data_IF_442598457041
#
_entry.id   IF_442598457041
#
_cell.length_a   1.000
_cell.length_b   1.000
_cell.length_c   1.000
_cell.angle_alpha   90.00
_cell.angle_beta   90.00
_cell.angle_gamma   90.00
#
_symmetry.space_group_name_H-M   'P 1'
#
loop_
_entity.id
_entity.type
_entity.pdbx_description
1 polymer ?
#
# COMPACT_ATOMS: atom_id res chain seq x y z
N UNK A 1 -73.48 -40.77 -24.28
CA UNK A 1 -72.60 -40.46 -23.17
C UNK A 1 -71.96 -39.75 -24.18
N UNK A 2 -71.55 -38.28 -23.66
CA UNK A 2 -70.44 -37.47 -23.75
C UNK A 2 -69.65 -37.45 -25.02
N UNK A 3 -69.54 -36.84 -25.77
CA UNK A 3 -69.55 -35.36 -26.61
C UNK A 3 -67.95 -35.00 -26.56
N UNK A 4 -67.64 -34.62 -27.82
CA UNK A 4 -66.87 -33.20 -28.38
C UNK A 4 -65.14 -33.00 -27.83
N UNK A 5 -64.48 -33.43 -29.32
CA UNK A 5 -64.28 -32.33 -29.80
C UNK A 5 -63.15 -30.89 -29.96
N UNK A 6 -62.14 -31.09 -30.78
CA UNK A 6 -61.44 -29.57 -30.89
C UNK A 6 -60.44 -28.97 -30.22
N UNK A 7 -59.58 -28.34 -29.92
CA UNK A 7 -58.90 -27.09 -29.97
C UNK A 7 -57.31 -26.78 -29.98
N UNK A 8 -56.55 -26.33 -31.08
CA UNK A 8 -54.91 -26.03 -30.27
C UNK A 8 -55.06 -24.85 -29.78
N UNK A 9 -54.50 -24.43 -29.04
CA UNK A 9 -53.68 -22.89 -28.63
C UNK A 9 -52.10 -23.38 -28.06
N UNK A 10 -51.40 -22.29 -28.49
CA UNK A 10 -49.90 -22.37 -28.52
C UNK A 10 -49.13 -21.47 -27.02
N UNK A 11 -47.82 -21.62 -26.99
CA UNK A 11 -46.83 -20.39 -26.99
C UNK A 11 -47.47 -19.39 -25.44
N UNK A 12 -46.31 -19.84 -24.33
CA UNK A 12 -46.05 -18.99 -23.26
C UNK A 12 -44.51 -19.10 -22.90
N UNK A 13 -43.66 -18.87 -23.66
CA UNK A 13 -42.00 -18.34 -23.49
C UNK A 13 -42.51 -16.85 -22.32
N UNK A 14 -41.61 -17.79 -20.86
CA UNK A 14 -42.17 -16.79 -19.63
C UNK A 14 -40.60 -15.85 -20.25
N UNK A 15 -40.13 -15.45 -21.26
CA UNK A 15 -38.84 -14.71 -20.87
C UNK A 15 -38.64 -13.85 -19.78
N UNK A 16 -37.87 -14.79 -18.94
CA UNK A 16 -37.29 -14.30 -18.18
C UNK A 16 -36.30 -13.39 -18.19
N UNK A 17 -36.66 -11.99 -18.55
CA UNK A 17 -36.31 -10.57 -18.50
C UNK A 17 -35.50 -10.28 -17.62
N UNK A 18 -34.50 -11.52 -17.19
CA UNK A 18 -33.49 -10.91 -15.95
C UNK A 18 -33.35 -9.08 -15.94
N UNK A 19 -33.34 -8.43 -15.61
CA UNK A 19 -33.31 -7.15 -15.26
C UNK A 19 -31.52 -7.30 -15.14
N UNK A 20 -31.02 -7.56 -15.86
CA UNK A 20 -29.41 -6.81 -16.02
C UNK A 20 -29.95 -5.64 -16.34
N UNK A 21 -29.95 -4.88 -14.88
CA UNK A 21 -29.15 -2.97 -14.93
C UNK A 21 -28.36 -3.27 -15.10
N UNK A 22 -27.46 -2.74 -16.49
CA UNK A 22 -25.93 -2.31 -16.74
C UNK A 22 -25.71 -0.98 -15.54
N UNK A 23 -24.65 -1.66 -15.43
CA UNK A 23 -24.27 -0.17 -14.12
C UNK A 23 -24.22 0.56 -14.62
N UNK A 24 -24.84 1.99 -13.83
CA UNK A 24 -25.21 3.17 -14.67
C UNK A 24 -23.56 3.79 -13.96
N UNK A 25 -22.64 3.78 -15.15
CA UNK A 25 -21.27 4.35 -15.23
C UNK A 25 -21.12 5.60 -14.84
N UNK A 26 -20.71 5.88 -13.50
CA UNK A 26 -20.44 7.37 -13.27
C UNK A 26 -19.80 8.45 -14.58
N UNK A 27 -20.61 8.62 -15.58
CA UNK A 27 -20.27 9.17 -16.36
C UNK A 27 -20.94 10.65 -16.36
N UNK A 28 -19.99 11.41 -17.10
CA UNK A 28 -20.59 13.03 -17.00
C UNK A 28 -21.66 13.03 -18.09
N UNK A 29 -22.57 13.97 -18.13
CA UNK A 29 -23.79 14.20 -18.88
C UNK A 29 -24.05 15.28 -19.44
N UNK A 30 -23.74 15.62 -20.26
CA UNK A 30 -23.70 16.90 -20.88
C UNK A 30 -25.21 17.05 -21.69
N UNK A 31 -25.82 18.26 -21.58
CA UNK A 31 -27.42 18.74 -21.58
C UNK A 31 -27.31 19.87 -22.45
N UNK A 32 -28.06 19.29 -24.24
CA UNK A 32 -27.69 20.68 -24.56
C UNK A 32 -28.88 21.32 -24.25
N UNK A 33 -28.84 21.98 -25.40
CA UNK A 33 -29.85 23.41 -25.20
C UNK A 33 -31.42 22.90 -25.94
N UNK A 34 -31.32 21.78 -26.90
CA UNK A 34 -32.51 20.63 -27.10
C UNK A 34 -33.05 20.24 -26.30
N UNK A 35 -32.35 19.80 -25.06
CA UNK A 35 -33.07 18.97 -24.46
C UNK A 35 -32.43 17.66 -24.61
N UNK A 36 -31.71 17.39 -25.55
CA UNK A 36 -30.63 15.90 -25.60
C UNK A 36 -30.05 15.59 -24.54
N UNK A 37 -29.75 14.59 -24.38
CA UNK A 37 -28.11 14.10 -23.29
C UNK A 37 -27.32 12.99 -23.81
N UNK A 38 -26.20 13.73 -23.39
CA UNK A 38 -24.85 12.94 -23.64
C UNK A 38 -23.83 12.09 -22.84
N UNK A 39 -24.16 11.08 -22.67
CA UNK A 39 -23.15 10.82 -21.63
C UNK A 39 -21.94 10.24 -21.97
N UNK A 40 -20.99 10.72 -21.31
CA UNK A 40 -19.17 10.63 -21.62
C UNK A 40 -18.40 10.94 -20.32
N UNK A 41 -17.36 10.45 -20.84
CA UNK A 41 -16.19 11.41 -19.66
C UNK A 41 -15.35 12.29 -20.73
N UNK A 42 -15.81 13.25 -19.36
CA UNK A 42 -15.05 14.49 -20.16
C UNK A 42 -13.43 14.78 -20.23
N UNK A 43 -12.63 14.78 -21.37
CA UNK A 43 -11.10 14.46 -20.87
C UNK A 43 -10.40 15.76 -21.22
N UNK A 44 -11.30 17.03 -21.82
CA UNK A 44 -10.24 18.51 -21.77
C UNK A 44 -11.72 19.10 -21.67
N UNK A 45 -11.74 20.46 -21.36
CA UNK A 45 -12.74 21.54 -21.41
C UNK A 45 -12.07 22.56 -21.88
N UNK A 46 -11.76 23.23 -22.89
CA UNK A 46 -12.01 24.69 -23.39
C UNK A 46 -12.74 25.93 -23.11
N UNK A 47 -12.27 26.91 -23.63
CA UNK A 47 -13.19 27.97 -23.60
C UNK A 47 -14.86 27.53 -24.84
N UNK A 48 -14.46 27.58 -25.98
CA UNK A 48 -15.35 27.08 -26.87
C UNK A 48 -15.54 25.71 -27.19
N UNK A 49 -14.69 24.78 -26.67
CA UNK A 49 -15.86 23.23 -27.29
C UNK A 49 -15.00 22.32 -25.56
N UNK A 50 -15.70 21.64 -25.77
CA UNK A 50 -15.24 20.03 -25.11
C UNK A 50 -14.85 18.86 -25.80
N UNK A 51 -14.15 18.35 -25.04
CA UNK A 51 -14.02 17.00 -25.64
C UNK A 51 -14.12 15.44 -24.67
N UNK A 52 -15.06 14.91 -25.37
CA UNK A 52 -15.72 14.14 -24.72
C UNK A 52 -15.36 12.49 -24.87
N UNK A 53 -15.10 11.68 -24.22
CA UNK A 53 -15.00 9.98 -24.55
C UNK A 53 -16.49 9.17 -24.35
N UNK A 54 -17.24 8.79 -25.22
CA UNK A 54 -18.42 8.62 -25.55
C UNK A 54 -18.38 6.85 -25.91
N UNK A 55 -19.28 6.05 -25.43
CA UNK A 55 -18.84 4.41 -25.20
C UNK A 55 -20.19 4.59 -26.58
N UNK A 56 -20.00 3.96 -28.12
CA UNK A 56 -21.47 4.06 -28.43
C UNK A 56 -21.51 2.20 -28.78
N UNK A 57 -22.33 1.78 -28.91
CA UNK A 57 -22.42 0.15 -29.52
C UNK A 57 -20.98 -0.61 -28.69
N UNK A 58 -20.43 -0.55 -27.67
CA UNK A 58 -19.22 -0.68 -27.32
C UNK A 58 -18.27 -0.09 -27.76
N UNK A 59 -18.00 0.34 -28.46
CA UNK A 59 -16.57 1.43 -29.05
C UNK A 59 -16.83 2.53 -28.46
N UNK A 60 -15.12 3.20 -27.93
CA UNK A 60 -15.73 4.47 -27.87
C UNK A 60 -14.60 4.94 -28.54
N UNK A 61 -15.51 6.59 -28.75
CA UNK A 61 -14.99 7.29 -29.39
C UNK A 61 -15.28 8.59 -29.06
N UNK A 62 -14.22 9.29 -29.74
CA UNK A 62 -14.10 11.00 -29.06
C UNK A 62 -14.67 12.03 -29.98
N UNK A 63 -15.15 12.96 -29.10
CA UNK A 63 -16.05 14.12 -29.56
C UNK A 63 -15.80 14.92 -29.28
N UNK A 64 -15.85 16.15 -30.34
CA UNK A 64 -15.63 17.56 -29.67
C UNK A 64 -17.37 17.99 -29.37
N UNK A 65 -17.61 19.10 -28.75
CA UNK A 65 -18.92 19.50 -28.15
C UNK A 65 -18.98 20.72 -28.37
N UNK A 66 -19.73 21.57 -29.07
CA UNK A 66 -19.30 23.30 -28.96
C UNK A 66 -20.26 23.49 -27.70
N UNK A 67 -19.63 24.45 -27.00
CA UNK A 67 -19.94 24.73 -25.94
C UNK A 67 -21.19 25.54 -25.71
N UNK A 68 -21.52 26.16 -26.74
CA UNK A 68 -23.01 27.03 -27.41
C UNK A 68 -23.93 26.09 -27.27
N UNK A 69 -23.74 24.74 -27.82
CA UNK A 69 -25.09 24.37 -27.85
C UNK A 69 -25.51 23.45 -26.29
N UNK A 70 -24.49 23.81 -25.18
CA UNK A 70 -24.88 23.37 -23.63
C UNK A 70 -25.65 24.02 -23.38
N UNK A 71 -26.63 23.64 -22.77
CA UNK A 71 -27.31 24.34 -21.51
C UNK A 71 -26.68 23.80 -20.55
N UNK A 72 -26.31 22.43 -19.97
CA UNK A 72 -25.71 22.37 -18.80
C UNK A 72 -24.73 21.39 -18.33
N UNK A 73 -24.17 20.79 -17.55
CA UNK A 73 -23.18 19.81 -17.95
C UNK A 73 -23.37 19.15 -16.33
N UNK A 74 -23.91 18.11 -16.37
CA UNK A 74 -23.91 17.49 -15.18
C UNK A 74 -22.61 16.86 -14.74
N UNK A 75 -21.88 17.07 -14.43
CA UNK A 75 -20.45 16.10 -14.06
C UNK A 75 -20.54 15.14 -13.16
N UNK A 76 -20.28 13.70 -13.28
CA UNK A 76 -20.53 12.89 -12.63
C UNK A 76 -19.46 12.83 -11.42
N UNK A 77 -19.88 12.64 -10.64
CA UNK A 77 -19.21 12.41 -9.13
C UNK A 77 -17.88 11.50 -9.76
N UNK A 78 -16.87 11.19 -9.81
CA UNK A 78 -15.99 10.00 -10.22
C UNK A 78 -15.55 9.27 -9.33
N UNK A 79 -15.78 8.17 -9.19
CA UNK A 79 -15.42 6.85 -8.05
C UNK A 79 -14.25 7.74 -7.65
N UNK A 80 -13.46 8.13 -7.94
CA UNK A 80 -12.37 8.89 -6.93
C UNK A 80 -12.78 9.93 -6.26
N UNK A 81 -13.02 10.75 -6.43
CA UNK A 81 -14.19 11.92 -5.77
C UNK A 81 -14.89 11.61 -4.67
N UNK A 82 -16.15 10.27 -5.51
CA UNK A 82 -16.85 9.96 -4.13
C UNK A 82 -15.68 8.93 -3.18
N UNK A 83 -15.11 8.75 -3.50
CA UNK A 83 -13.82 7.92 -2.76
C UNK A 83 -13.34 8.98 -1.71
N UNK A 84 -13.11 10.20 -2.06
CA UNK A 84 -12.07 10.82 -1.79
C UNK A 84 -13.03 11.77 -0.82
N UNK A 85 -14.41 11.99 -1.33
CA UNK A 85 -15.11 12.56 -0.32
C UNK A 85 -15.75 11.40 1.16
N UNK A 86 -15.15 10.23 0.58
CA UNK A 86 -15.77 9.24 1.78
C UNK A 86 -14.99 9.08 2.99
N UNK A 87 -13.45 9.09 2.20
CA UNK A 87 -12.42 8.85 3.53
C UNK A 87 -12.29 10.36 4.19
N UNK A 88 -12.47 11.97 3.44
CA UNK A 88 -12.47 12.51 4.49
C UNK A 88 -13.35 12.59 5.43
N UNK A 89 -14.51 11.97 4.98
CA UNK A 89 -15.93 11.93 6.20
C UNK A 89 -15.52 11.05 7.28
N UNK A 90 -15.03 10.20 7.03
CA UNK A 90 -14.21 8.82 7.83
C UNK A 90 -13.31 9.01 8.77
N UNK A 91 -13.72 8.67 10.00
CA UNK A 91 -12.82 8.86 11.41
C UNK A 91 -11.88 7.86 11.21
N UNK A 92 -10.80 8.07 11.92
CA UNK A 92 -9.76 7.45 11.63
C UNK A 92 -9.58 6.17 12.58
N UNK A 93 -10.45 6.28 13.85
CA UNK A 93 -10.81 5.19 14.36
C UNK A 93 -11.84 4.20 14.22
N UNK A 94 -12.93 4.87 13.35
CA UNK A 94 -13.80 3.84 12.42
C UNK A 94 -13.25 2.70 11.97
N UNK A 95 -13.04 1.37 12.61
CA UNK A 95 -12.76 0.33 11.96
C UNK A 95 -13.61 -0.01 10.59
N UNK A 96 -15.13 -0.18 11.03
CA UNK A 96 -15.99 -0.61 10.25
C UNK A 96 -16.36 0.44 9.16
N UNK A 97 -16.36 1.64 9.47
CA UNK A 97 -16.37 2.03 7.97
C UNK A 97 -15.08 2.25 7.00
N UNK A 98 -14.12 2.20 7.68
CA UNK A 98 -13.07 1.40 6.80
C UNK A 98 -13.16 0.21 6.06
N UNK A 99 -13.64 -0.67 6.94
CA UNK A 99 -13.71 -1.94 6.19
C UNK A 99 -15.16 -2.13 5.21
N UNK A 100 -16.08 -0.73 5.05
CA UNK A 100 -17.36 -0.87 4.07
C UNK A 100 -16.36 0.01 2.94
N UNK A 101 -15.93 0.73 2.92
CA UNK A 101 -15.31 1.92 1.81
C UNK A 101 -14.41 0.80 1.75
N UNK A 102 -13.21 0.06 1.73
CA UNK A 102 -12.58 -0.85 0.74
C UNK A 102 -13.77 -1.70 0.19
N UNK A 103 -14.07 -2.09 0.61
CA UNK A 103 -15.40 -3.34 -0.35
C UNK A 103 -16.18 -2.81 -1.35
N UNK A 104 -16.19 -1.10 -1.02
CA UNK A 104 -16.88 -0.21 -1.89
C UNK A 104 -15.93 0.13 -3.31
N UNK A 105 -14.87 0.30 -2.49
CA UNK A 105 -13.65 0.39 -3.64
C UNK A 105 -12.99 -0.55 -4.92
N UNK A 106 -13.69 -1.83 -3.99
CA UNK A 106 -13.35 -3.21 -5.01
C UNK A 106 -14.25 -3.36 -5.94
N UNK A 107 -15.40 -2.95 -5.43
CA UNK A 107 -16.75 -2.49 -6.37
C UNK A 107 -16.68 -1.88 -7.85
N UNK A 108 -15.91 -0.90 -7.33
CA UNK A 108 -15.68 0.28 -7.97
C UNK A 108 -14.96 0.12 -8.74
N UNK A 109 -13.90 -1.03 -8.85
CA UNK A 109 -12.80 -1.40 -9.87
C UNK A 109 -11.12 -0.26 -9.08
N UNK A 110 -11.61 0.37 -8.07
CA UNK A 110 -10.40 1.32 -7.27
C UNK A 110 -9.11 0.53 -6.65
N UNK A 111 -8.42 -0.50 -7.31
CA UNK A 111 -7.76 -1.24 -6.37
C UNK A 111 -6.54 -0.95 -6.02
N UNK A 112 -6.37 -0.14 -6.58
CA UNK A 112 -5.03 1.01 -5.85
C UNK A 112 -5.21 1.68 -4.08
N UNK A 113 -6.60 2.15 -4.18
CA UNK A 113 -7.09 2.70 -3.03
C UNK A 113 -7.79 1.95 -1.94
N UNK A 114 -7.76 0.62 -2.51
CA UNK A 114 -8.28 -0.25 -1.61
C UNK A 114 -7.50 -1.21 -1.15
N UNK A 115 -6.35 -1.34 -1.92
CA UNK A 115 -4.42 -1.48 -1.25
C UNK A 115 -4.35 -0.53 -0.38
N UNK A 116 -3.88 0.45 -0.46
CA UNK A 116 -3.87 2.01 0.39
C UNK A 116 -4.57 1.69 1.56
N UNK A 117 -6.04 1.71 1.54
CA UNK A 117 -6.37 1.41 2.52
C UNK A 117 -6.81 0.16 3.99
N UNK A 118 -6.28 -0.80 2.87
CA UNK A 118 -6.53 -2.28 3.73
C UNK A 118 -4.82 -2.13 3.81
N UNK A 119 -3.69 -1.34 3.86
CA UNK A 119 -2.85 -1.43 4.67
C UNK A 119 -2.46 -0.68 5.88
N UNK A 120 -3.63 0.26 5.68
CA UNK A 120 -3.71 1.39 6.67
C UNK A 120 -4.99 0.42 7.86
N UNK A 121 -5.57 -0.39 7.58
CA UNK A 121 -6.53 -0.90 8.46
C UNK A 121 -5.93 -1.73 10.03
N UNK A 122 -4.76 -2.20 9.99
CA UNK A 122 -4.05 -2.41 11.25
C UNK A 122 -4.01 -1.15 12.80
N UNK A 123 -3.27 -0.01 11.97
CA UNK A 123 -3.29 1.36 12.44
C UNK A 123 -4.92 1.84 12.59
N UNK A 124 -5.67 1.56 11.73
CA UNK A 124 -7.30 2.27 12.40
C UNK A 124 -7.20 1.03 13.53
N UNK A 125 -7.40 -0.69 13.33
CA UNK A 125 -7.98 -1.35 14.49
C UNK A 125 -6.64 -0.95 15.82
N UNK A 126 -5.90 -0.13 15.57
CA UNK A 126 -5.05 0.11 16.99
C UNK A 126 -5.85 1.53 17.61
N UNK A 127 -6.05 2.30 16.63
CA UNK A 127 -7.22 3.14 16.76
C UNK A 127 -8.37 3.34 17.72
N UNK A 128 -8.98 2.44 16.77
CA UNK A 128 -10.53 1.80 17.57
C UNK A 128 -10.26 1.00 18.54
N UNK A 129 -9.39 0.32 19.13
CA UNK A 129 -9.29 -0.03 20.29
C UNK A 129 -8.64 0.65 21.35
N UNK A 130 -7.97 1.80 21.04
CA UNK A 130 -7.97 2.74 22.09
C UNK A 130 -9.15 4.21 22.54
N UNK A 131 -9.85 4.30 21.65
CA UNK A 131 -11.44 4.56 21.48
C UNK A 131 -12.46 3.79 22.34
N UNK A 132 -12.60 2.47 21.85
CA UNK A 132 -12.90 1.60 22.48
C UNK A 132 -12.74 1.62 24.21
N UNK A 133 -11.42 1.01 24.58
CA UNK A 133 -11.10 0.69 26.07
C UNK A 133 -9.99 1.52 26.35
N UNK A 134 -10.52 2.87 26.41
CA UNK A 134 -9.26 4.18 27.14
C UNK A 134 -8.59 3.73 27.96
N UNK A 135 -9.34 2.99 29.30
CA UNK A 135 -8.80 2.69 30.62
C UNK A 135 -7.84 1.34 30.22
N UNK A 136 -7.96 0.55 29.60
CA UNK A 136 -7.64 -0.83 29.32
C UNK A 136 -6.34 -1.21 27.95
N UNK A 137 -6.13 -0.59 27.45
CA UNK A 137 -5.22 -0.34 26.18
C UNK A 137 -3.43 -0.72 26.73
N UNK A 138 -3.09 -1.48 26.39
CA UNK A 138 -1.68 -1.60 26.73
C UNK A 138 -0.97 -0.48 26.47
N UNK A 139 -0.47 0.25 27.10
CA UNK A 139 0.41 1.47 27.05
C UNK A 139 2.22 0.81 26.86
N UNK A 140 1.94 -0.34 27.52
CA UNK A 140 3.96 -0.93 26.93
C UNK A 140 3.98 -1.41 25.54
N UNK A 141 2.97 -1.56 24.63
CA UNK A 141 2.83 -1.95 23.30
C UNK A 141 2.00 -1.02 22.16
N UNK A 142 1.64 0.09 23.09
CA UNK A 142 1.09 0.85 22.30
C UNK A 142 -0.81 0.14 21.30
N UNK A 143 -1.39 -0.52 22.34
CA UNK A 143 -2.09 -1.64 22.20
C UNK A 143 -1.75 -2.25 20.59
N UNK A 144 -0.65 -2.44 20.19
CA UNK A 144 0.14 -3.23 18.83
C UNK A 144 -0.78 -5.05 19.38
N UNK A 145 0.09 -5.08 20.68
CA UNK A 145 -0.03 -6.59 20.98
C UNK A 145 1.43 -7.14 21.10
N UNK A 146 2.25 -6.36 20.49
CA UNK A 146 3.66 -6.65 19.82
C UNK A 146 4.66 -5.99 20.91
N UNK A 147 5.47 -6.35 21.12
CA UNK A 147 6.68 -5.90 22.17
C UNK A 147 8.16 -5.66 21.07
N UNK A 148 9.10 -4.89 20.95
CA UNK A 148 10.41 -4.76 20.26
C UNK A 148 11.08 -5.51 21.19
N UNK A 149 11.72 -6.95 20.78
CA UNK A 149 12.79 -7.58 21.45
C UNK A 149 13.67 -6.55 22.17
N UNK A 150 13.61 -7.06 23.30
CA UNK A 150 14.79 -5.42 24.16
C UNK A 150 16.44 -5.63 23.74
N UNK A 151 16.83 -6.72 23.96
CA UNK A 151 17.64 -7.57 23.56
C UNK A 151 18.36 -6.69 22.27
N UNK A 152 17.66 -6.99 21.00
CA UNK A 152 18.40 -6.32 19.94
C UNK A 152 17.19 -4.99 19.68
N UNK A 153 16.33 -4.44 20.18
CA UNK A 153 15.96 -3.29 20.01
C UNK A 153 15.08 -3.34 18.47
N UNK A 154 14.31 -4.69 18.17
CA UNK A 154 13.86 -4.89 17.07
C UNK A 154 14.31 -4.96 15.89
N UNK A 155 16.10 -4.54 15.62
CA UNK A 155 17.06 -5.31 14.63
C UNK A 155 16.66 -6.79 13.84
N UNK A 156 16.52 -7.63 15.27
CA UNK A 156 16.43 -8.94 15.00
C UNK A 156 17.65 -9.67 14.79
N UNK A 157 18.97 -8.39 14.87
CA UNK A 157 19.96 -9.40 14.97
C UNK A 157 21.27 -8.66 15.65
N UNK A 158 21.89 -9.51 16.49
CA UNK A 158 23.07 -9.14 17.27
C UNK A 158 24.61 -8.83 16.65
N UNK A 159 24.99 -7.76 16.14
CA UNK A 159 26.42 -7.59 15.81
C UNK A 159 27.34 -8.40 16.70
N UNK A 160 27.86 -9.14 16.66
CA UNK A 160 29.22 -9.48 16.95
C UNK A 160 30.62 -8.66 15.80
N UNK A 161 31.78 -8.48 16.79
CA UNK A 161 32.86 -8.30 15.99
C UNK A 161 33.09 -9.10 15.49
N UNK A 162 33.58 -9.01 13.85
CA UNK A 162 34.21 -10.20 12.83
C UNK A 162 35.60 -10.19 13.81
N UNK A 163 35.90 -11.38 14.23
CA UNK A 163 37.51 -11.62 15.54
C UNK A 163 38.32 -11.94 14.20
N UNK A 164 37.94 -12.21 12.82
CA UNK A 164 39.18 -11.86 11.91
C UNK A 164 40.02 -11.09 11.61
N UNK A 165 39.08 -9.64 11.69
CA UNK A 165 39.17 -8.34 11.44
C UNK A 165 39.41 -7.43 12.41
N UNK A 166 39.00 -7.89 13.54
CA UNK A 166 39.02 -7.15 14.78
C UNK A 166 37.64 -5.81 14.67
N UNK A 167 36.23 -6.06 13.85
CA UNK A 167 35.56 -5.21 13.57
C UNK A 167 36.00 -4.31 12.69
N UNK A 168 36.69 -4.02 11.94
CA UNK A 168 37.81 -3.26 11.12
C UNK A 168 37.25 -3.42 9.54
N UNK A 169 36.38 -4.44 9.50
CA UNK A 169 35.61 -4.93 8.11
C UNK A 169 36.89 -5.29 7.34
N UNK A 170 38.47 -5.03 7.53
CA UNK A 170 39.67 -5.08 6.21
C UNK A 170 40.61 -6.42 6.91
N UNK A 171 41.48 -6.53 6.03
CA UNK A 171 42.18 -8.13 5.76
C UNK A 171 42.85 -7.58 5.70
N UNK A 172 44.41 -7.14 6.32
CA UNK A 172 45.88 -6.63 5.89
C UNK A 172 46.28 -7.62 4.33
N UNK A 173 46.23 -6.82 3.34
CA UNK A 173 46.66 -7.36 2.13
C UNK A 173 48.20 -8.55 2.05
N UNK A 174 47.99 -9.68 2.68
CA UNK A 174 49.42 -10.71 2.79
C UNK A 174 50.02 -10.48 1.89
N UNK A 175 49.86 -10.27 0.36
CA UNK A 175 50.85 -10.53 -0.84
C UNK A 175 51.86 -9.39 -0.58
N UNK A 176 51.76 -7.93 -0.05
CA UNK A 176 52.12 -6.66 0.27
C UNK A 176 51.97 -6.02 1.29
N UNK A 177 51.67 -6.94 2.69
CA UNK A 177 51.93 -6.35 3.78
C UNK A 177 53.43 -5.87 4.47
N UNK A 178 53.96 -4.88 4.68
CA UNK A 178 55.12 -4.34 5.18
C UNK A 178 56.06 -3.74 4.06
N UNK A 179 55.39 -3.58 3.02
CA UNK A 179 56.24 -3.08 1.95
C UNK A 179 55.59 -1.80 1.45
N UNK A 180 56.53 -0.61 1.39
CA UNK A 180 56.55 0.47 1.05
C UNK A 180 55.65 0.62 -0.31
N UNK A 181 54.59 1.56 -0.08
CA UNK A 181 53.83 2.27 -1.61
C UNK A 181 53.02 0.75 -1.87
N UNK A 182 53.00 -0.61 -0.81
CA UNK A 182 52.06 -1.38 -1.53
C UNK A 182 52.84 -2.00 -3.34
N UNK A 183 54.44 -1.41 -3.11
CA UNK A 183 55.17 -2.06 -4.43
C UNK A 183 55.55 -3.25 -4.66
N UNK A 184 55.36 -4.22 -5.54
CA UNK A 184 56.16 -5.68 -5.43
C UNK A 184 56.96 -5.15 -6.57
N UNK A 185 58.70 -6.34 -6.50
CA UNK A 185 59.21 -6.21 -7.63
C UNK A 185 58.67 -6.80 -8.34
N UNK A 186 58.74 -6.49 -9.73
CA UNK A 186 58.23 -6.87 -10.44
C UNK A 186 59.02 -8.47 -11.15
N UNK A 187 58.33 -9.41 -11.45
CA UNK A 187 58.28 -10.99 -11.46
C UNK A 187 58.98 -11.16 -12.64
N UNK A 188 58.75 -10.04 -13.70
CA UNK A 188 59.63 -10.84 -15.02
C UNK A 188 60.62 -9.93 -15.25
N UNK A 189 61.10 -9.35 -14.45
CA UNK A 189 62.78 -8.20 -14.40
C UNK A 189 63.35 -8.39 -12.70
N UNK A 190 62.24 -9.35 -11.91
CA UNK A 190 63.12 -9.23 -10.84
C UNK A 190 63.17 -8.02 -10.38
N UNK A 191 63.01 -6.63 -10.31
CA UNK A 191 63.10 -5.84 -10.10
C UNK A 191 64.20 -4.76 -10.37
N UNK A 192 64.56 -4.75 -11.70
CA UNK A 192 65.60 -4.44 -12.65
C UNK A 192 65.35 -3.35 -13.41
N UNK A 193 63.62 -3.05 -14.11
CA UNK A 193 63.17 -2.38 -14.45
C UNK A 193 63.23 -2.95 -16.35
N UNK A 194 64.41 -3.78 -16.72
CA UNK A 194 64.54 -4.58 -17.80
C UNK A 194 65.86 -5.86 -18.02
N UNK A 195 65.12 -6.47 -18.94
CA UNK A 195 66.27 -7.97 -19.20
C UNK A 195 66.66 -7.65 -20.26
N UNK A 196 67.58 -8.87 -20.28
CA UNK A 196 68.36 -9.18 -21.56
C UNK A 196 67.59 -10.45 -22.29
N UNK A 197 67.54 -10.02 -23.69
CA UNK A 197 66.98 -11.05 -24.72
C UNK A 197 67.87 -11.10 -26.26
N UNK A 198 68.44 -12.18 -26.29
CA UNK A 198 68.71 -12.45 -27.52
C UNK A 198 68.45 -12.06 -28.92
N UNK A 199 68.64 -11.02 -29.77
CA UNK A 199 68.34 -10.60 -30.77
C UNK A 199 69.00 -11.01 -32.08
N UNK A 200 67.99 -12.38 -32.92
CA UNK A 200 68.85 -13.00 -33.77
C UNK A 200 69.55 -11.80 -34.96
N UNK A 201 68.83 -11.03 -34.94
CA UNK A 201 69.08 -9.40 -36.20
C UNK A 201 70.80 -9.15 -35.89
N UNK A 202 71.25 -9.05 -34.55
CA UNK A 202 72.39 -8.40 -34.11
C UNK A 202 73.16 -9.90 -33.75
N UNK A 203 73.00 -10.71 -33.71
CA UNK A 203 73.58 -11.62 -32.90
C UNK A 203 73.89 -11.79 -31.64
N UNK A 204 73.48 -10.34 -30.97
CA UNK A 204 73.78 -10.38 -29.37
C UNK A 204 72.59 -10.03 -28.31
N UNK A 205 72.92 -10.33 -27.55
CA UNK A 205 72.04 -10.10 -26.40
C UNK A 205 72.05 -8.37 -26.15
N UNK A 206 70.41 -8.28 -26.36
CA UNK A 206 69.76 -6.43 -25.75
C UNK A 206 68.97 -6.57 -24.71
N UNK A 207 69.59 -5.40 -24.08
CA UNK A 207 68.47 -4.97 -23.02
C UNK A 207 67.73 -4.32 -23.18
N UNK A 208 66.30 -4.82 -22.81
CA UNK A 208 65.24 -4.54 -23.25
C UNK A 208 64.10 -3.93 -22.20
N UNK A 209 63.67 -3.03 -21.93
CA UNK A 209 62.62 -2.50 -20.96
C UNK A 209 61.40 -3.35 -20.59
N UNK A 210 61.52 -3.99 -19.37
CA UNK A 210 60.10 -4.33 -18.81
C UNK A 210 58.47 -3.88 -19.30
N UNK A 211 58.51 -4.29 -19.73
CA UNK A 211 56.38 -3.84 -20.09
C UNK A 211 55.93 -3.87 -19.11
N UNK A 212 55.73 -5.00 -18.11
CA UNK A 212 54.92 -5.12 -17.07
C UNK A 212 55.03 -4.27 -15.93
N UNK A 213 56.35 -3.43 -15.83
CA UNK A 213 56.44 -2.41 -14.74
C UNK A 213 56.77 -1.05 -15.24
N UNK A 214 57.31 -1.10 -17.03
CA UNK A 214 57.28 -0.29 -17.94
C UNK A 214 58.56 0.53 -17.22
N UNK A 215 59.75 -0.09 -17.23
CA UNK A 215 60.98 0.04 -17.21
C UNK A 215 61.62 0.62 -15.33
N UNK A 216 60.09 0.72 -14.79
CA UNK A 216 59.89 1.07 -13.56
C UNK A 216 60.61 -0.19 -12.28
N UNK A 217 60.76 -1.37 -12.77
CA UNK A 217 61.00 -2.60 -11.83
C UNK A 217 60.13 -2.95 -10.88
N UNK A 218 59.32 -1.71 -10.12
CA UNK A 218 58.27 -2.17 -9.13
C UNK A 218 56.80 -2.12 -10.03
N UNK A 219 56.28 -3.05 -9.06
CA UNK A 219 54.70 -2.78 -9.71
C UNK A 219 53.71 -2.44 -8.36
N UNK A 220 52.52 -1.94 -8.81
CA UNK A 220 51.40 -1.97 -7.63
C UNK A 220 50.74 -3.10 -7.24
N UNK A 221 50.88 -3.91 -6.37
CA UNK A 221 50.49 -4.83 -5.86
C UNK A 221 48.89 -5.34 -6.43
N UNK A 222 48.74 -6.10 -7.16
CA UNK A 222 47.80 -6.49 -8.06
C UNK A 222 46.49 -7.00 -7.41
N UNK A 223 46.99 -7.63 -6.06
CA UNK A 223 45.72 -7.83 -5.38
C UNK A 223 45.15 -7.11 -4.52
N UNK A 224 45.44 -6.28 -3.89
CA UNK A 224 44.83 -4.88 -3.20
C UNK A 224 44.83 -3.21 -4.13
N UNK A 225 45.20 -3.46 -5.20
CA UNK A 225 45.59 -2.02 -6.35
C UNK A 225 46.32 -1.32 -5.81
N UNK A 226 47.49 -1.35 -4.42
CA UNK A 226 48.21 -0.56 -4.13
C UNK A 226 47.74 0.05 -2.06
N UNK A 227 46.13 -0.58 -1.89
CA UNK A 227 45.60 -0.22 -0.59
C UNK A 227 46.17 -0.67 0.81
N UNK A 228 47.03 -1.81 0.26
CA UNK A 228 47.55 -2.49 1.88
C UNK A 228 46.35 -3.55 2.35
N UNK A 229 45.11 -3.13 2.23
CA UNK A 229 44.09 -3.61 2.66
C UNK A 229 42.95 -4.56 1.56
N UNK A 230 42.43 -5.60 2.15
CA UNK A 230 41.08 -5.86 1.44
C UNK A 230 39.86 -6.14 2.06
N UNK A 231 38.92 -6.09 1.88
CA UNK A 231 37.61 -6.84 2.74
C UNK A 231 37.98 -8.05 3.10
N UNK A 232 37.63 -8.23 4.45
CA UNK A 232 37.26 -9.49 5.12
C UNK A 232 36.49 -10.35 4.78
N UNK A 233 37.29 -11.37 4.23
CA UNK A 233 36.01 -12.38 3.64
C UNK A 233 35.09 -13.26 4.49
N UNK A 234 35.34 -12.66 5.68
CA UNK A 234 34.59 -13.63 6.89
C UNK A 234 33.20 -12.69 7.26
N UNK A 235 33.41 -11.33 7.12
CA UNK A 235 32.60 -10.68 7.21
C UNK A 235 32.32 -9.59 5.87
N UNK A 236 32.72 -9.76 5.15
CA UNK A 236 32.44 -9.55 3.29
C UNK A 236 32.03 -8.11 3.56
N UNK A 237 33.59 -7.28 4.04
CA UNK A 237 33.70 -5.98 4.64
C UNK A 237 33.31 -5.50 5.60
N UNK A 238 31.83 -5.98 6.56
CA UNK A 238 31.23 -5.04 7.28
C UNK A 238 31.81 -4.65 8.76
N UNK A 239 32.95 -5.69 8.76
CA UNK A 239 33.54 -5.83 10.36
C UNK A 239 32.42 -6.38 11.67
N UNK A 240 31.77 -6.99 11.43
CA UNK A 240 30.24 -7.48 12.09
C UNK A 240 30.17 -8.72 11.21
N UNK A 241 29.31 -9.46 12.16
CA UNK A 241 28.78 -10.81 11.92
C UNK A 241 27.44 -10.69 12.55
N UNK A 242 26.60 -10.75 11.49
CA UNK A 242 24.99 -10.45 11.94
C UNK A 242 24.33 -12.14 12.53
N UNK A 243 24.43 -11.87 13.72
CA UNK A 243 23.63 -13.08 14.00
C UNK A 243 22.31 -13.03 14.53
N UNK A 244 21.72 -13.58 14.44
CA UNK A 244 20.53 -13.61 15.14
C UNK A 244 20.25 -13.42 16.32
N UNK A 245 19.59 -12.41 16.61
CA UNK A 245 19.29 -12.47 18.25
C UNK A 245 18.75 -13.73 19.06
N UNK A 246 19.58 -14.31 19.80
CA UNK A 246 18.83 -15.24 20.86
C UNK A 246 17.42 -15.27 21.51
N UNK A 247 17.46 -13.63 21.57
CA UNK A 247 16.17 -13.23 22.60
C UNK A 247 15.13 -13.44 21.99
N UNK A 248 14.61 -13.45 20.53
CA UNK A 248 13.83 -13.34 19.28
C UNK A 248 14.13 -14.28 18.30
N UNK A 249 14.89 -14.85 18.18
CA UNK A 249 15.56 -15.83 16.97
C UNK A 249 15.14 -15.07 16.19
N UNK A 250 15.56 -14.03 16.02
CA UNK A 250 14.97 -13.04 14.51
C UNK A 250 13.52 -12.81 14.21
N UNK A 251 12.79 -12.81 15.24
CA UNK A 251 11.71 -12.39 14.75
C UNK A 251 11.11 -10.59 15.31
N UNK A 252 12.38 -10.30 15.91
CA UNK A 252 12.07 -8.52 15.79
C UNK A 252 11.41 -8.12 17.13
N UNK A 253 10.27 -8.45 16.70
CA UNK A 253 8.99 -8.67 17.76
C UNK A 253 8.32 -9.43 18.46
N UNK A 254 8.09 -9.97 19.27
CA UNK A 254 7.95 -10.82 20.58
C UNK A 254 6.19 -10.12 21.30
N UNK A 255 5.43 -10.99 21.43
CA UNK A 255 4.33 -10.64 22.08
C UNK A 255 4.34 -10.18 23.44
N UNK A 256 3.73 -9.19 23.60
CA UNK A 256 4.07 -8.17 24.85
C UNK A 256 3.43 -9.11 26.09
N UNK A 257 4.05 -9.00 26.75
CA UNK A 257 4.08 -9.89 28.06
C UNK A 257 3.05 -9.02 28.71
N UNK A 258 2.93 -7.63 29.07
CA UNK A 258 2.27 -7.30 29.62
C UNK A 258 0.71 -7.14 29.64
N UNK A 259 0.21 -7.65 27.79
CA UNK A 259 -0.83 -8.03 27.35
C UNK A 259 -1.48 -9.29 27.03
N UNK A 260 -0.05 -10.30 26.99
CA UNK A 260 -0.52 -11.50 26.34
C UNK A 260 -0.26 -11.78 24.58
N UNK A 261 -0.13 -9.91 23.85
CA UNK A 261 -0.60 -10.76 22.48
C UNK A 261 -2.22 -9.58 22.35
N UNK A 262 -2.59 -9.27 22.95
CA UNK A 262 -3.79 -9.09 23.11
C UNK A 262 -3.67 -7.47 23.01
N UNK A 263 -3.18 -6.63 23.35
CA UNK A 263 -3.06 -5.00 23.00
C UNK A 263 -3.58 -4.58 24.12
N UNK A 264 -4.37 -5.46 25.05
CA UNK A 264 -5.33 -4.63 26.35
C UNK A 264 -4.66 -5.49 27.64
N UNK A 265 -4.75 -4.56 29.02
CA UNK A 265 -4.41 -4.94 30.32
C UNK A 265 -5.62 -6.16 30.50
N UNK A 266 -5.62 -6.84 31.11
CA UNK A 266 -6.69 -7.51 32.24
C UNK A 266 -6.55 -7.00 33.41
N UNK A 267 -5.91 -5.90 33.55
CA UNK A 267 -6.16 -5.24 34.98
C UNK A 267 -7.55 -5.30 35.64
N UNK A 268 -8.10 -5.04 36.44
CA UNK A 268 -9.45 -5.15 37.49
C UNK A 268 -9.72 -3.57 36.89
N UNK A 269 -10.51 -2.42 36.25
CA UNK A 269 -10.87 -1.45 36.63
C UNK A 269 -10.75 -1.33 37.64
N UNK A 270 -10.30 -0.20 38.51
CA UNK A 270 -10.30 0.67 39.82
C UNK A 270 -11.84 0.66 39.90
N UNK A 271 -12.41 0.68 41.09
CA UNK A 271 -14.26 1.19 40.98
C UNK A 271 -14.67 2.39 40.27
N UNK A 272 -13.70 3.38 40.55
CA UNK A 272 -13.85 4.11 39.78
C UNK A 272 -13.80 4.45 38.55
N UNK A 273 -12.51 4.02 37.86
CA UNK A 273 -12.92 3.69 36.19
C UNK A 273 -14.46 2.86 35.55
N UNK A 274 -14.34 1.79 36.30
CA UNK A 274 -15.75 0.89 36.27
C UNK A 274 -17.40 1.90 36.35
N UNK A 275 -17.07 2.56 37.29
CA UNK A 275 -18.39 3.53 37.51
C UNK A 275 -17.96 4.64 35.88
N UNK A 276 -17.48 5.16 35.36
CA UNK A 276 -17.61 6.36 34.75
C UNK A 276 -17.38 5.02 33.45
N UNK A 277 -17.33 3.96 33.19
CA UNK A 277 -17.51 3.46 31.87
C UNK A 277 -19.12 2.92 32.12
N UNK A 278 -19.55 2.73 33.05
CA UNK A 278 -21.03 2.53 33.28
C UNK A 278 -21.62 3.73 32.94
N UNK A 279 -21.30 4.51 33.35
CA UNK A 279 -22.05 6.20 32.89
C UNK A 279 -21.93 7.00 31.75
N UNK A 280 -20.97 6.14 30.43
CA UNK A 280 -20.71 6.75 29.35
C UNK A 280 -21.60 5.97 28.27
N UNK A 281 -21.61 4.69 29.07
CA UNK A 281 -22.63 3.57 28.49
C UNK A 281 -24.20 3.85 28.54
N UNK A 282 -24.08 4.47 29.68
CA UNK A 282 -25.59 4.92 29.82
C UNK A 282 -26.10 6.13 29.18
N UNK A 283 -25.19 7.18 29.17
CA UNK A 283 -25.47 8.14 28.11
C UNK A 283 -25.22 7.73 26.62
N UNK A 284 -24.40 7.02 26.08
CA UNK A 284 -24.48 6.66 25.04
C UNK A 284 -26.00 5.62 24.62
N UNK A 285 -26.37 5.07 25.36
CA UNK A 285 -27.59 4.30 25.46
C UNK A 285 -28.64 5.41 25.50
N UNK A 286 -28.58 6.88 25.96
CA UNK A 286 -30.08 7.16 26.08
C UNK A 286 -30.03 8.67 24.23
N UNK A 287 -28.85 8.45 24.33
CA UNK A 287 -28.73 9.65 23.03
C UNK A 287 -29.15 8.25 21.80
N UNK A 288 -28.93 6.94 21.73
CA UNK A 288 -29.04 6.40 20.51
C UNK A 288 -31.02 6.45 20.62
N UNK A 289 -31.33 6.15 21.65
CA UNK A 289 -33.27 5.91 21.71
C UNK A 289 -33.89 7.20 21.63
N UNK A 290 -33.29 8.38 21.72
CA UNK A 290 -33.67 9.78 21.34
C UNK A 290 -34.39 9.92 19.56
N UNK A 291 -33.46 9.29 19.18
CA UNK A 291 -33.54 9.64 17.46
C UNK A 291 -34.33 8.16 17.29
N UNK A 292 -34.80 7.22 17.95
CA UNK A 292 -36.11 6.56 17.02
C UNK A 292 -37.73 7.19 17.67
N UNK A 293 -37.54 7.75 18.32
CA UNK A 293 -38.77 8.66 18.83
C UNK A 293 -39.81 10.08 17.52
N UNK A 294 -38.61 11.07 16.97
CA UNK A 294 -38.95 11.73 15.99
C UNK A 294 -39.19 11.36 15.21
N UNK A 295 -39.47 9.72 14.27
CA UNK A 295 -39.99 9.53 13.37
C UNK A 295 -41.47 8.68 13.68
N UNK A 296 -41.52 8.33 14.40
CA UNK A 296 -43.42 8.07 15.00
C UNK A 296 -44.19 9.21 15.04
N UNK A 297 -44.21 10.60 15.09
CA UNK A 297 -45.13 11.71 15.42
C UNK A 297 -45.76 12.49 14.14
N UNK A 298 -45.88 11.42 13.25
CA UNK A 298 -45.76 12.50 11.26
C UNK A 298 -46.29 11.93 10.41
N UNK A 299 -47.19 11.17 10.78
CA UNK A 299 -48.63 10.37 9.78
C UNK A 299 -49.87 9.90 10.70
N UNK A 300 -50.79 10.95 10.61
CA UNK A 300 -52.37 10.63 10.64
C UNK A 300 -53.35 11.90 11.27
N UNK A 301 -53.57 12.71 9.71
CA UNK A 301 -55.30 12.69 9.92
C UNK A 301 -55.30 13.63 9.51
N UNK A 302 -55.41 12.90 7.84
CA UNK A 302 -55.63 13.66 6.77
C UNK A 302 -57.32 13.53 6.62
N UNK A 303 -58.63 14.46 7.27
CA UNK A 303 -59.98 13.65 6.94
C UNK A 303 -60.36 13.32 5.30
N UNK A 304 -61.16 12.66 4.83
CA UNK A 304 -61.71 12.18 3.90
C UNK A 304 -62.75 13.18 3.72
N UNK A 305 -62.99 14.11 2.58
CA UNK A 305 -64.01 14.50 2.32
C UNK A 305 -65.13 13.53 1.53
N UNK A 306 -66.19 13.67 2.32
CA UNK A 306 -67.48 12.90 2.00
C UNK A 306 -68.03 13.44 0.67
N UNK A 307 -67.93 12.15 -0.13
CA UNK A 307 -68.51 12.52 -1.77
C UNK A 307 -69.92 11.94 -0.83
N UNK A 308 -70.92 12.87 -1.51
CA UNK A 308 -72.80 12.35 -1.34
C UNK A 308 -72.85 11.86 -2.44
N UNK A 309 -73.48 10.45 -2.58
CA UNK A 309 -74.01 9.54 -3.67
C UNK A 309 -75.55 10.67 -3.64
N UNK A 310 -75.63 11.51 -5.09
CA UNK A 310 -76.90 11.64 -5.17
C UNK A 310 -77.93 10.70 -5.53
N UNK A 311 -79.34 10.14 -4.87
CA UNK A 311 -80.16 9.00 -5.31
C UNK A 311 -81.15 9.68 -6.74
N UNK A 312 -80.44 10.02 -8.25
CA UNK A 312 -81.83 10.13 -9.28
C UNK A 312 -80.43 9.95 -10.92
N UNK A 313 -80.21 9.10 -11.12
CA UNK A 313 -79.72 8.85 -12.45
C UNK A 313 -78.63 8.00 -12.53
#
# INVERSE_FOLDING_TARGET
>A
MKTRRWFATPLLLISLFSLLLPGRGLADVIVYNDGRRLEGKILETTEKRILMEVVLGGVSAELWVSRKDISRIEKGATPQEEFAKRLEALDNADLEGHRVLIAWCREKGLSTEAKLLSARLPAVEIAARKVTHPARWCRGCDALGMALCEKCQGKGEIGEECARCSGSGAALCKTCVGKEGSLLSCRRCAGTGSYEKFDPRRGRKVKVSCNDCRGKGKIICPTCGGKKSRSCTHCSGKGSLALPCDGCLGKKRLPCERCSGTGLQEKPLSAEELAREKLEKEKAAKEGEGAKEVEKKGEEKKKKPVIKIDPFG
#
